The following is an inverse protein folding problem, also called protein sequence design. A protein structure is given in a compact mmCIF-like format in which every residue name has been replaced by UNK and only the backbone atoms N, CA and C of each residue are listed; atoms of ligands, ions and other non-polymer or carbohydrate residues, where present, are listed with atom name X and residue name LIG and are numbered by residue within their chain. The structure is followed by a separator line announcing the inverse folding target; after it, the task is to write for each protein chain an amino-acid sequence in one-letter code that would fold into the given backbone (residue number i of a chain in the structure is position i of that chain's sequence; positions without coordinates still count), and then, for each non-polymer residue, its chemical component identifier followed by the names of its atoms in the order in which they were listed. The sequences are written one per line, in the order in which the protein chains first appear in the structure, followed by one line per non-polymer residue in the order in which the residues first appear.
data_IF_212943942162
#
_entry.id   IF_212943942162
#
_cell.length_a   1.000
_cell.length_b   1.000
_cell.length_c   1.000
_cell.angle_alpha   90.00
_cell.angle_beta   90.00
_cell.angle_gamma   90.00
#
_symmetry.space_group_name_H-M   'P 1'
#
loop_
_entity.id
_entity.type
_entity.pdbx_description
1 polymer ?
#
# COMPACT_ATOMS: atom_id res chain seq x y z
N UNK A 1 -20.34 14.35 -9.89
CA UNK A 1 -20.47 13.50 -8.80
C UNK A 1 -20.62 11.67 -9.51
N UNK A 2 -22.20 11.86 -9.90
CA UNK A 2 -22.75 10.42 -10.30
C UNK A 2 -21.78 9.29 -10.89
N UNK A 3 -20.67 10.15 -12.46
CA UNK A 3 -20.00 9.40 -13.13
C UNK A 3 -18.70 8.70 -11.91
N UNK A 4 -18.19 9.36 -11.26
CA UNK A 4 -17.14 8.97 -10.72
C UNK A 4 -17.41 7.79 -9.49
N UNK A 5 -18.62 7.24 -8.48
CA UNK A 5 -19.10 6.94 -7.85
C UNK A 5 -19.58 5.78 -8.73
N UNK A 6 -20.19 6.07 -10.27
CA UNK A 6 -20.49 4.89 -10.92
C UNK A 6 -18.93 4.29 -11.28
N UNK A 7 -18.52 4.43 -11.87
CA UNK A 7 -16.86 4.03 -12.03
C UNK A 7 -16.41 2.88 -10.45
N UNK A 8 -16.51 3.68 -9.49
CA UNK A 8 -16.76 2.90 -8.13
C UNK A 8 -16.78 1.71 -8.43
N UNK A 9 -18.34 1.78 -8.21
CA UNK A 9 -19.62 0.75 -8.48
C UNK A 9 -19.09 -0.05 -9.15
N UNK A 10 -18.75 0.15 -10.51
CA UNK A 10 -17.96 -1.09 -11.78
C UNK A 10 -17.24 -1.73 -11.39
N UNK A 11 -16.01 -1.17 -10.72
CA UNK A 11 -14.99 -1.80 -10.12
C UNK A 11 -15.11 -2.81 -9.30
N UNK A 12 -15.79 -2.14 -8.30
CA UNK A 12 -15.73 -2.91 -7.33
C UNK A 12 -17.15 -4.59 -7.66
N UNK A 13 -17.88 -3.85 -8.05
CA UNK A 13 -18.67 -5.23 -8.85
C UNK A 13 -18.19 -6.13 -9.89
N UNK A 14 -16.67 -5.89 -10.95
CA UNK A 14 -15.81 -6.90 -11.00
C UNK A 14 -14.98 -7.33 -9.96
N UNK A 15 -14.64 -6.86 -9.16
CA UNK A 15 -13.41 -7.44 -8.23
C UNK A 15 -14.65 -8.03 -7.16
N UNK A 16 -15.86 -8.06 -7.10
CA UNK A 16 -16.39 -8.49 -5.97
C UNK A 16 -15.96 -10.21 -5.17
N UNK A 17 -15.84 -11.04 -6.06
CA UNK A 17 -14.94 -11.95 -5.68
C UNK A 17 -13.66 -12.45 -4.93
N UNK A 18 -13.02 -11.60 -5.65
CA UNK A 18 -12.02 -11.72 -4.85
C UNK A 18 -11.20 -10.13 -3.73
N UNK A 19 -12.21 -9.40 -4.13
CA UNK A 19 -12.81 -9.07 -2.36
C UNK A 19 -13.08 -9.55 -1.27
N UNK A 20 -13.88 -10.36 -1.94
CA UNK A 20 -14.62 -11.06 -0.68
C UNK A 20 -13.41 -12.10 -0.39
N UNK A 21 -12.99 -13.00 -0.90
CA UNK A 21 -11.53 -14.17 -0.53
C UNK A 21 -10.69 -13.04 0.23
N UNK A 22 -10.18 -11.84 -0.04
CA UNK A 22 -9.52 -11.21 0.33
C UNK A 22 -10.29 -10.90 2.18
N UNK A 23 -11.41 -10.39 1.87
CA UNK A 23 -12.56 -9.94 3.29
C UNK A 23 -12.26 -11.46 4.15
N UNK A 24 -12.26 -12.58 3.35
CA UNK A 24 -12.26 -13.85 4.40
C UNK A 24 -10.87 -13.96 4.86
N UNK A 25 -9.21 -14.13 4.25
CA UNK A 25 -8.76 -13.67 4.51
C UNK A 25 -8.28 -13.17 6.18
N UNK A 26 -8.40 -11.77 5.72
CA UNK A 26 -8.34 -10.85 6.79
C UNK A 26 -9.29 -11.05 8.03
N UNK A 27 -10.29 -11.53 7.89
CA UNK A 27 -11.32 -11.95 9.00
C UNK A 27 -10.30 -13.25 9.62
N UNK A 28 -9.67 -14.45 8.77
CA UNK A 28 -9.10 -15.42 9.46
C UNK A 28 -7.94 -14.65 10.72
N UNK A 29 -7.04 -13.57 9.66
CA UNK A 29 -5.73 -13.59 10.24
C UNK A 29 -6.58 -12.56 11.63
N UNK A 30 -7.37 -11.93 11.79
CA UNK A 30 -7.94 -11.11 12.89
C UNK A 30 -8.81 -12.21 14.29
N UNK A 31 -9.29 -13.55 13.75
CA UNK A 31 -9.78 -14.22 14.34
C UNK A 31 -8.26 -14.82 15.39
N UNK A 32 -6.76 -15.41 14.95
CA UNK A 32 -5.97 -16.05 14.95
C UNK A 32 -5.33 -14.81 15.78
N UNK A 33 -5.07 -13.57 15.39
CA UNK A 33 -4.70 -12.44 16.73
C UNK A 33 -6.31 -12.48 18.14
N UNK A 34 -7.11 -12.47 17.81
CA UNK A 34 -8.01 -12.54 18.72
C UNK A 34 -7.82 -13.71 19.51
N UNK A 35 -7.49 -15.07 19.15
CA UNK A 35 -7.41 -16.57 19.47
C UNK A 35 -6.06 -16.02 20.71
N UNK A 36 -5.11 -15.65 20.17
CA UNK A 36 -3.60 -15.46 20.79
C UNK A 36 -4.05 -14.02 21.57
N UNK A 37 -4.47 -13.23 21.99
CA UNK A 37 -4.76 -12.01 22.85
C UNK A 37 -5.45 -12.75 24.38
N UNK A 38 -6.42 -14.21 23.47
CA UNK A 38 -7.21 -14.54 25.08
C UNK A 38 -7.52 -15.91 25.56
N UNK A 39 -5.94 -16.33 25.05
CA UNK A 39 -5.42 -17.84 25.44
C UNK A 39 -4.25 -17.49 26.95
N UNK A 40 -5.23 -17.69 28.31
CA UNK A 40 -3.64 -17.86 29.07
C UNK A 40 -3.40 -18.71 29.41
N UNK A 41 -3.01 -19.69 29.34
CA UNK A 41 -1.90 -21.11 29.61
C UNK A 41 -1.45 -21.77 28.70
N UNK A 42 -1.54 -21.70 26.99
CA UNK A 42 -1.18 -22.44 26.56
C UNK A 42 0.47 -22.82 26.54
N UNK A 43 1.16 -23.79 25.69
CA UNK A 43 2.39 -24.02 25.67
C UNK A 43 3.18 -22.91 24.88
N UNK A 44 4.28 -22.58 25.12
CA UNK A 44 5.30 -21.86 24.38
C UNK A 44 5.49 -22.15 22.61
N UNK A 45 5.33 -23.16 22.71
CA UNK A 45 4.92 -23.94 21.20
C UNK A 45 4.21 -24.04 20.34
N UNK A 46 3.32 -23.49 20.91
CA UNK A 46 1.70 -23.24 20.19
C UNK A 46 1.66 -22.25 20.17
N UNK A 47 2.08 -20.99 20.74
CA UNK A 47 2.23 -19.47 20.57
C UNK A 47 3.43 -19.15 19.37
N UNK A 48 4.20 -19.70 19.27
CA UNK A 48 5.36 -19.36 17.99
C UNK A 48 4.26 -20.07 17.06
N UNK A 49 3.76 -21.08 16.81
CA UNK A 49 2.98 -21.56 15.51
C UNK A 49 1.60 -20.76 15.17
N UNK A 50 0.81 -20.25 16.21
CA UNK A 50 -0.04 -19.51 16.04
C UNK A 50 0.35 -18.09 15.53
N UNK A 51 1.82 -17.74 15.97
CA UNK A 51 2.27 -16.54 15.63
C UNK A 51 2.94 -16.12 14.04
N UNK A 52 3.54 -17.51 14.12
CA UNK A 52 4.11 -18.01 12.25
C UNK A 52 2.65 -17.77 11.55
N UNK A 53 1.91 -18.56 11.76
CA UNK A 53 0.43 -18.32 10.89
C UNK A 53 0.01 -16.94 10.92
N UNK A 54 0.07 -16.22 11.91
CA UNK A 54 -0.76 -14.78 11.78
C UNK A 54 0.09 -14.09 10.81
N UNK A 55 1.64 -14.27 11.09
CA UNK A 55 2.29 -13.55 10.25
C UNK A 55 2.11 -13.84 8.54
N UNK A 56 2.12 -15.21 8.51
CA UNK A 56 1.91 -15.89 6.91
C UNK A 56 0.47 -14.98 6.62
N UNK A 57 -0.29 -15.25 7.10
CA UNK A 57 -2.01 -14.86 6.44
C UNK A 57 -1.62 -12.97 6.39
N UNK A 58 -0.92 -12.48 7.52
CA UNK A 58 -0.83 -10.93 7.18
C UNK A 58 -0.21 -10.42 6.20
N UNK A 59 1.27 -11.28 5.68
CA UNK A 59 1.96 -11.66 4.72
C UNK A 59 0.93 -11.36 2.88
N UNK A 60 0.25 -12.69 3.39
CA UNK A 60 -0.75 -13.06 2.08
C UNK A 60 -1.80 -11.71 1.81
N UNK A 61 -2.03 -11.61 2.83
CA UNK A 61 -3.01 -10.63 3.11
C UNK A 61 -2.60 -8.85 2.14
N UNK A 62 -1.66 -8.98 2.74
CA UNK A 62 -0.80 -7.48 1.47
C UNK A 62 -0.36 -7.84 0.21
N UNK A 63 -0.44 -9.45 -0.21
CA UNK A 63 0.05 -9.67 -1.45
C UNK A 63 -1.00 -9.56 -2.00
N UNK A 64 -2.36 -10.13 -1.55
CA UNK A 64 -3.34 -10.06 -2.31
C UNK A 64 -4.12 -8.41 -2.32
N UNK A 65 -3.86 -7.92 -1.09
CA UNK A 65 -4.33 -6.52 -1.97
C UNK A 65 -3.36 -5.89 -2.61
N UNK A 66 -2.27 -5.84 -2.59
CA UNK A 66 -1.34 -5.42 -3.58
C UNK A 66 -1.99 -6.25 -4.86
N UNK A 67 -2.22 -6.81 -5.17
CA UNK A 67 -2.47 -7.50 -7.05
C UNK A 67 -3.93 -7.08 -6.89
N UNK A 68 -4.74 -6.87 -6.37
CA UNK A 68 -6.36 -5.88 -5.91
C UNK A 68 -5.94 -4.41 -6.33
N UNK A 69 -5.35 -3.92 -5.99
CA UNK A 69 -4.78 -2.64 -6.17
C UNK A 69 -4.62 -2.27 -7.95
N UNK A 70 -3.88 -3.04 -8.22
CA UNK A 70 -2.94 -2.92 -9.21
C UNK A 70 -4.24 -3.57 -10.69
N UNK A 71 -4.93 -4.79 -10.05
CA UNK A 71 -6.50 -4.75 -10.83
C UNK A 71 -7.07 -4.29 -10.69
N UNK A 72 -7.33 -2.78 -9.74
CA UNK A 72 -8.08 -2.13 -10.34
C UNK A 72 -7.64 -0.98 -11.06
N UNK A 73 -6.57 -0.71 -10.80
CA UNK A 73 -5.61 0.32 -11.77
C UNK A 73 -6.35 -0.14 -13.20
N UNK A 74 -5.40 -1.65 -13.81
CA UNK A 74 -5.35 -1.96 -14.85
C UNK A 74 -6.57 -2.44 -15.76
N UNK A 75 -7.76 -2.33 -14.65
CA UNK A 75 -9.21 -2.17 -15.45
C UNK A 75 -9.27 -0.99 -16.45
N UNK A 76 -9.16 0.04 -16.21
CA UNK A 76 -8.94 1.57 -16.71
C UNK A 76 -7.30 1.76 -17.14
N UNK A 77 -6.50 0.88 -17.44
CA UNK A 77 -5.29 1.24 -17.67
C UNK A 77 -5.09 3.00 -18.27
N UNK A 78 -3.95 3.78 -17.36
CA UNK A 78 -3.93 4.79 -18.19
C UNK A 78 -2.67 4.88 -19.45
N UNK A 79 -1.93 3.35 -19.44
CA UNK A 79 -0.58 3.08 -20.27
C UNK A 79 -1.35 2.21 -21.82
N UNK A 80 -1.27 2.04 -23.12
CA UNK A 80 -1.37 1.49 -24.02
C UNK A 80 -2.54 2.27 -24.84
N UNK A 81 -2.75 1.67 -26.11
CA UNK A 81 -3.69 2.73 -26.92
C UNK A 81 -4.89 1.82 -27.20
N UNK A 82 -5.35 1.10 -26.47
CA UNK A 82 -6.37 -0.01 -26.51
C UNK A 82 -7.28 -0.02 -25.29
N UNK A 83 -7.13 0.98 -24.48
CA UNK A 83 -8.43 1.40 -23.57
C UNK A 83 -9.40 2.04 -23.80
N UNK A 84 -10.22 1.09 -23.82
CA UNK A 84 -11.33 1.72 -23.47
C UNK A 84 -12.32 2.73 -23.24
N UNK A 85 -11.91 3.88 -21.97
CA UNK A 85 -12.11 4.83 -21.92
C UNK A 85 -11.65 5.85 -22.87
N UNK A 86 -10.45 5.52 -23.59
CA UNK A 86 -10.34 6.37 -24.76
C UNK A 86 -11.23 6.90 -25.47
N UNK A 87 -12.06 5.96 -25.95
CA UNK A 87 -13.50 6.31 -26.90
C UNK A 87 -14.28 7.10 -26.14
N UNK A 88 -14.58 7.00 -25.19
CA UNK A 88 -15.54 7.90 -23.72
C UNK A 88 -15.05 9.17 -23.67
N UNK A 89 -16.34 10.29 -23.44
CA UNK A 89 -16.08 11.45 -22.89
C UNK A 89 -15.52 11.51 -21.19
N UNK A 90 -14.49 11.05 -20.81
CA UNK A 90 -14.25 10.59 -19.30
C UNK A 90 -13.00 11.30 -19.51
N UNK A 91 -12.47 12.54 -18.92
CA UNK A 91 -11.62 13.05 -18.61
C UNK A 91 -10.68 12.37 -17.92
N UNK A 92 -9.10 12.25 -17.94
CA UNK A 92 -7.96 11.40 -17.38
C UNK A 92 -8.21 11.76 -15.68
N UNK A 93 -8.20 13.29 -15.17
CA UNK A 93 -8.45 13.65 -13.88
C UNK A 93 -9.83 13.00 -13.03
N UNK A 94 -10.37 12.66 -14.22
CA UNK A 94 -11.64 12.23 -13.44
C UNK A 94 -11.46 10.40 -13.17
N UNK A 95 -10.74 10.08 -14.41
CA UNK A 95 -10.65 8.63 -13.83
C UNK A 95 -9.96 8.88 -12.97
N UNK A 96 -8.68 9.27 -12.34
CA UNK A 96 -7.90 9.21 -11.11
C UNK A 96 -8.47 9.29 -10.00
N UNK A 97 -9.15 10.55 -10.00
CA UNK A 97 -10.16 10.59 -8.37
C UNK A 97 -11.19 9.36 -8.54
N UNK A 98 -11.55 8.86 -9.69
CA UNK A 98 -12.46 7.17 -9.21
C UNK A 98 -11.71 6.21 -8.71
N UNK A 99 -10.17 6.24 -9.57
CA UNK A 99 -9.18 5.18 -9.39
C UNK A 99 -8.88 5.12 -7.25
N UNK A 100 -8.36 6.58 -7.03
CA UNK A 100 -7.92 7.18 -5.66
C UNK A 100 -9.23 6.66 -5.03
N UNK A 101 -10.29 6.99 -5.26
CA UNK A 101 -11.57 6.65 -4.72
C UNK A 101 -12.06 5.11 -4.41
N UNK A 102 -12.08 4.44 -5.26
CA UNK A 102 -11.62 2.98 -5.43
C UNK A 102 -10.70 2.62 -4.48
N UNK A 103 -9.33 2.81 -4.81
CA UNK A 103 -8.76 2.41 -3.69
C UNK A 103 -8.74 2.69 -2.00
N UNK A 104 -9.15 4.15 -1.81
CA UNK A 104 -9.90 4.51 -0.30
C UNK A 104 -10.64 3.59 0.19
N UNK A 105 -11.80 3.10 -0.89
CA UNK A 105 -12.55 2.59 -0.69
C UNK A 105 -12.73 1.09 -0.43
N UNK A 106 -12.18 0.14 -1.59
CA UNK A 106 -12.09 -1.14 -1.48
C UNK A 106 -10.72 -1.61 -0.80
N UNK A 107 -9.93 -0.81 -0.52
CA UNK A 107 -8.72 -1.33 -0.24
C UNK A 107 -8.42 -0.37 1.12
N UNK A 108 -8.73 0.75 1.45
CA UNK A 108 -8.53 1.23 2.60
C UNK A 108 -9.62 0.78 3.62
N UNK A 109 -11.33 1.64 3.45
CA UNK A 109 -12.04 1.05 4.32
C UNK A 109 -12.61 -0.69 4.37
N UNK A 110 -12.66 -1.05 3.46
CA UNK A 110 -12.65 -2.29 3.88
C UNK A 110 -12.01 -3.50 5.00
N UNK A 111 -10.60 -3.41 4.39
CA UNK A 111 -9.72 -4.17 6.11
C UNK A 111 -10.15 -3.33 7.26
N UNK A 112 -10.64 -2.00 7.16
CA UNK A 112 -11.49 -1.56 8.53
C UNK A 112 -12.44 -2.28 8.72
N UNK A 113 -13.39 -2.04 7.71
CA UNK A 113 -15.22 -2.76 8.08
C UNK A 113 -14.84 -4.06 8.66
N UNK A 114 -13.37 -4.87 8.08
CA UNK A 114 -13.73 -6.15 8.45
C UNK A 114 -13.18 -6.38 10.27
N UNK A 115 -11.79 -5.96 10.38
CA UNK A 115 -11.66 -5.46 11.60
C UNK A 115 -12.58 -5.10 12.99
N UNK A 116 -13.40 -4.31 12.46
CA UNK A 116 -14.06 -3.52 13.73
C UNK A 116 -15.19 -4.91 14.28
N UNK A 117 -15.50 -5.61 14.25
CA UNK A 117 -16.31 -6.63 14.95
C UNK A 117 -15.08 -6.76 15.87
N UNK A 118 -13.97 -7.37 15.84
CA UNK A 118 -13.49 -7.23 16.66
C UNK A 118 -12.84 -6.36 18.00
N UNK A 119 -12.28 -5.27 17.08
CA UNK A 119 -12.55 -4.43 17.59
C UNK A 119 -13.51 -3.62 18.83
N UNK A 120 -14.90 -3.74 18.45
CA UNK A 120 -15.98 -3.90 19.33
C UNK A 120 -15.74 -5.18 20.08
N UNK A 121 -15.72 -6.15 19.85
CA UNK A 121 -15.71 -7.58 20.83
C UNK A 121 -14.94 -6.92 21.97
N UNK A 122 -13.52 -6.55 21.95
CA UNK A 122 -12.74 -6.51 22.52
C UNK A 122 -12.88 -4.89 23.62
N UNK A 123 -14.20 -4.35 23.63
CA UNK A 123 -13.92 -3.35 24.11
C UNK A 123 -13.15 -1.99 24.38
N UNK A 124 -12.91 -1.87 23.05
CA UNK A 124 -11.88 -0.99 22.65
C UNK A 124 -13.16 1.04 22.58
N UNK A 125 -12.17 1.94 22.96
CA UNK A 125 -13.08 2.94 23.09
C UNK A 125 -13.25 3.54 21.85
N UNK A 126 -13.89 4.55 21.06
CA UNK A 126 -14.17 5.33 19.95
C UNK A 126 -12.96 5.44 19.39
N UNK A 127 -12.17 6.13 20.65
CA UNK A 127 -10.72 6.51 20.16
C UNK A 127 -9.86 5.14 19.39
N UNK A 128 -9.55 4.49 20.30
CA UNK A 128 -8.81 3.37 20.35
C UNK A 128 -9.11 3.14 18.64
N UNK A 129 -10.31 2.56 18.45
CA UNK A 129 -10.88 2.12 17.03
C UNK A 129 -10.54 3.34 16.34
N UNK A 130 -10.47 4.16 16.15
CA UNK A 130 -9.96 5.45 15.18
C UNK A 130 -8.59 5.05 15.06
N UNK A 131 -7.70 5.16 16.25
CA UNK A 131 -6.00 5.03 16.30
C UNK A 131 -6.08 3.94 15.10
N UNK A 132 -6.63 2.69 15.60
CA UNK A 132 -6.09 1.42 14.91
C UNK A 132 -6.50 1.48 13.43
N UNK A 133 -7.56 1.78 13.12
CA UNK A 133 -8.08 2.26 11.79
C UNK A 133 -6.87 2.75 11.05
N UNK A 134 -6.79 4.35 11.47
CA UNK A 134 -5.66 4.99 11.08
C UNK A 134 -4.46 4.27 10.71
N UNK A 135 -3.82 3.53 11.74
CA UNK A 135 -2.78 2.21 11.60
C UNK A 135 -3.00 1.53 10.57
N UNK A 136 -4.27 0.90 10.54
CA UNK A 136 -4.41 -0.40 9.58
C UNK A 136 -4.48 0.60 8.02
N UNK A 137 -5.24 1.55 7.58
CA UNK A 137 -4.95 2.09 6.73
C UNK A 137 -2.96 2.56 6.45
N UNK A 138 -2.96 2.93 7.09
CA UNK A 138 -1.39 3.50 7.48
C UNK A 138 -0.59 2.12 6.57
N UNK A 139 -0.80 0.93 7.24
CA UNK A 139 0.37 0.31 6.62
C UNK A 139 -0.10 -0.82 5.14
N UNK A 140 -1.34 -0.60 5.05
CA UNK A 140 -1.80 -0.87 3.59
C UNK A 140 -1.81 -0.03 2.98
N UNK A 141 -1.41 1.36 2.86
CA UNK A 141 -1.46 2.63 2.17
C UNK A 141 0.14 2.28 1.39
N UNK A 142 1.33 1.24 2.32
CA UNK A 142 2.77 0.68 1.85
C UNK A 142 2.59 -0.07 1.00
N UNK A 143 1.38 -0.48 1.43
CA UNK A 143 1.58 -1.68 -0.13
C UNK A 143 0.47 -1.32 -1.33
N UNK A 144 -0.18 -0.67 -1.20
CA UNK A 144 -1.68 -0.20 -2.22
C UNK A 144 -0.67 0.80 -3.14
N UNK A 145 0.10 1.81 -2.25
CA UNK A 145 0.34 3.09 -3.25
C UNK A 145 1.53 2.42 -4.62
N UNK A 146 3.00 1.84 -3.97
CA UNK A 146 3.33 0.94 -4.78
C UNK A 146 2.74 0.34 -6.12
N UNK A 147 1.90 -0.74 -5.82
CA UNK A 147 0.81 -1.28 -7.11
C UNK A 147 0.33 -0.31 -7.50
N UNK A 148 -0.20 0.98 -7.09
CA UNK A 148 -1.22 1.79 -7.82
C UNK A 148 0.22 2.65 -8.75
N UNK A 149 1.16 2.74 -8.74
CA UNK A 149 2.27 3.15 -9.43
C UNK A 149 2.85 2.48 -10.54
N UNK A 150 3.32 1.47 -10.24
CA UNK A 150 3.94 0.05 -10.84
C UNK A 150 2.52 -0.41 -12.06
N UNK A 151 1.14 -0.65 -11.86
CA UNK A 151 0.27 -0.71 -12.67
C UNK A 151 -0.09 0.52 -13.70
N UNK A 152 0.03 1.73 -13.47
CA UNK A 152 0.19 2.65 -13.54
C UNK A 152 0.92 3.13 -14.93
N UNK A 153 2.21 2.60 -14.46
CA UNK A 153 3.39 2.26 -15.70
C UNK A 153 3.54 1.66 -16.26
N UNK A 154 3.27 0.19 -16.22
CA UNK A 154 3.44 -1.06 -16.86
C UNK A 154 2.11 -0.95 -18.20
N UNK A 155 2.31 -1.11 -19.33
CA UNK A 155 1.21 -1.90 -20.21
C UNK A 155 0.46 -3.18 -20.39
N UNK A 156 1.30 -4.01 -19.87
CA UNK A 156 0.41 -5.73 -19.92
C UNK A 156 0.44 -6.00 -18.29
N UNK A 157 -0.28 -7.09 -18.34
CA UNK A 157 0.14 -7.64 -17.23
C UNK A 157 0.83 -8.05 -16.43
N UNK A 158 1.97 -8.88 -17.72
CA UNK A 158 2.87 -9.47 -17.73
C UNK A 158 4.19 -8.74 -17.03
N UNK A 159 4.18 -7.48 -17.88
CA UNK A 159 5.24 -6.34 -17.31
C UNK A 159 5.15 -6.17 -15.83
N UNK A 160 3.77 -6.23 -15.85
CA UNK A 160 3.39 -5.93 -14.08
C UNK A 160 3.79 -6.86 -13.39
N UNK A 161 3.74 -8.45 -13.55
CA UNK A 161 4.30 -9.35 -13.10
C UNK A 161 5.70 -9.14 -12.78
N UNK A 162 6.40 -9.48 -14.05
CA UNK A 162 7.80 -9.02 -13.77
C UNK A 162 8.26 -7.92 -12.85
N UNK A 163 8.03 -6.65 -12.85
CA UNK A 163 8.03 -5.49 -12.33
C UNK A 163 7.85 -5.95 -10.56
N UNK A 164 6.44 -6.50 -10.46
CA UNK A 164 6.51 -7.32 -9.11
C UNK A 164 7.37 -7.95 -8.38
N UNK A 165 7.98 -9.10 -9.30
CA UNK A 165 9.33 -10.04 -9.07
C UNK A 165 10.04 -9.13 -8.53
N UNK A 166 10.57 -8.05 -9.38
CA UNK A 166 11.84 -7.30 -8.95
C UNK A 166 11.72 -6.45 -7.86
N UNK A 167 10.64 -5.49 -7.66
CA UNK A 167 10.02 -4.85 -6.32
C UNK A 167 10.10 -5.94 -4.54
N UNK A 168 9.41 -6.87 -5.04
CA UNK A 168 9.45 -7.95 -4.09
C UNK A 168 10.86 -8.24 -3.54
N UNK A 169 11.78 -8.58 -4.46
CA UNK A 169 12.96 -9.02 -3.99
C UNK A 169 14.15 -7.88 -3.85
N UNK A 170 13.95 -7.09 -4.55
CA UNK A 170 14.97 -5.59 -4.40
C UNK A 170 14.03 -5.11 -2.93
N UNK A 171 12.86 -5.12 -2.35
CA UNK A 171 12.16 -4.59 -1.29
C UNK A 171 12.54 -5.38 -0.70
N UNK A 172 12.67 -6.83 -0.43
CA UNK A 172 13.12 -7.41 0.33
C UNK A 172 14.51 -7.36 1.30
N UNK A 173 15.67 -7.20 0.05
CA UNK A 173 16.65 -6.76 -0.09
C UNK A 173 17.18 -5.20 0.88
N UNK A 174 16.50 -4.33 0.53
CA UNK A 174 16.24 -3.07 1.46
C UNK A 174 15.64 -3.28 2.79
N UNK A 175 14.68 -3.70 2.39
CA UNK A 175 14.12 -4.21 4.00
C UNK A 175 14.98 -4.98 5.15
N UNK A 176 15.81 -5.76 4.31
CA UNK A 176 16.93 -6.28 5.44
C UNK A 176 18.01 -4.83 5.86
N UNK A 177 18.09 -4.51 5.06
CA UNK A 177 19.11 -3.58 5.05
C UNK A 177 18.48 -1.95 5.62
N UNK A 178 16.61 -1.71 5.58
CA UNK A 178 16.53 -1.01 6.37
C UNK A 178 16.42 -1.43 7.90
N UNK A 179 15.96 -2.52 8.22
CA UNK A 179 15.98 -3.47 9.17
C UNK A 179 17.37 -3.22 10.28
N UNK A 180 18.42 -2.87 9.79
CA UNK A 180 19.87 -2.62 9.95
C UNK A 180 20.46 -1.30 10.33
N UNK A 181 19.89 -0.82 9.20
CA UNK A 181 20.17 0.52 9.38
C UNK A 181 19.05 1.42 10.46
N UNK A 182 17.83 1.09 10.69
CA UNK A 182 16.79 1.54 11.16
C UNK A 182 16.72 1.30 12.52
N UNK A 183 17.71 0.60 13.01
CA UNK A 183 18.93 0.16 14.06
C UNK A 183 19.23 1.24 14.58
N UNK A 184 20.13 1.79 13.68
CA UNK A 184 20.92 2.40 13.75
C UNK A 184 20.23 3.97 13.89
N UNK A 185 19.66 4.63 13.22
CA UNK A 185 18.90 5.55 12.66
C UNK A 185 17.60 5.33 14.05
N UNK A 186 17.32 4.53 14.55
CA UNK A 186 16.60 4.38 15.95
C UNK A 186 17.65 5.12 17.29
N UNK A 187 19.18 4.65 17.36
CA UNK A 187 19.91 4.88 18.17
C UNK A 187 19.98 6.37 18.18
N UNK A 188 20.38 7.05 17.01
CA UNK A 188 20.81 8.45 16.33
C UNK A 188 19.62 9.24 17.30
N UNK A 189 18.42 8.98 16.32
CA UNK A 189 17.07 10.22 17.07
C UNK A 189 17.41 9.66 18.12
N UNK A 190 17.46 8.42 19.05
CA UNK A 190 17.21 8.56 20.78
C UNK A 190 18.44 9.70 21.31
N UNK A 191 19.66 9.92 20.50
CA UNK A 191 20.73 10.35 20.72
C UNK A 191 20.32 11.76 21.05
N UNK A 192 19.54 12.03 19.95
CA UNK A 192 19.31 13.23 19.07
C UNK A 192 18.08 14.18 20.03
N UNK A 193 17.94 13.63 20.79
CA UNK A 193 16.62 14.13 21.66
C UNK A 193 15.17 13.83 20.88
N UNK A 194 14.89 12.80 20.24
CA UNK A 194 13.86 12.65 19.65
C UNK A 194 13.73 12.92 18.41
N UNK A 195 14.02 13.83 17.94
CA UNK A 195 13.52 14.66 16.18
C UNK A 195 14.57 13.75 15.33
N UNK A 196 14.53 13.69 14.46
CA UNK A 196 14.49 12.96 13.14
C UNK A 196 14.94 14.03 12.40
N UNK A 197 16.13 13.59 11.56
CA UNK A 197 16.58 15.49 10.74
C UNK A 197 16.21 15.30 9.83
N UNK A 198 16.45 16.94 9.97
CA UNK A 198 15.64 17.93 8.18
C UNK A 198 15.70 16.77 7.08
N UNK A 199 17.20 16.23 7.14
CA UNK A 199 17.51 15.65 5.36
C UNK A 199 16.37 14.76 5.40
N UNK A 200 16.35 13.57 6.77
CA UNK A 200 15.19 12.46 6.29
C UNK A 200 13.68 12.83 6.13
N UNK A 201 13.18 13.73 7.09
CA UNK A 201 11.98 13.97 6.47
C UNK A 201 11.70 14.37 5.12
N UNK A 202 13.07 15.31 4.72
CA UNK A 202 12.53 15.96 3.19
C UNK A 202 12.90 14.29 2.39
N UNK A 203 13.97 13.59 2.61
CA UNK A 203 13.71 12.53 1.75
C UNK A 203 12.43 11.68 1.72
N UNK A 204 11.77 11.35 2.79
CA UNK A 204 10.58 11.01 3.11
C UNK A 204 9.72 11.51 2.23
N UNK A 205 9.65 12.46 2.31
CA UNK A 205 8.23 13.47 1.62
C UNK A 205 9.15 13.52 -0.51
N UNK A 206 10.75 13.32 -0.53
CA UNK A 206 10.62 13.02 -2.02
C UNK A 206 9.95 11.76 -2.28
N UNK A 207 10.31 10.88 -1.63
CA UNK A 207 9.91 9.56 -1.95
C UNK A 207 8.53 9.36 -2.08
N UNK A 208 7.59 9.81 -1.17
CA UNK A 208 6.34 10.29 -1.79
C UNK A 208 5.65 10.81 -2.58
N UNK A 209 6.11 12.38 -2.79
CA UNK A 209 5.58 13.09 -3.70
C UNK A 209 6.15 12.47 -5.06
N UNK A 210 7.54 11.93 -5.36
CA UNK A 210 7.83 11.63 -6.95
C UNK A 210 6.78 10.58 -7.29
N UNK A 211 6.61 9.07 -6.98
CA UNK A 211 5.63 8.43 -7.63
C UNK A 211 4.32 9.11 -7.17
N UNK A 212 3.84 9.76 -6.53
CA UNK A 212 2.12 10.61 -6.47
C UNK A 212 2.04 11.26 -8.07
N UNK A 213 3.61 12.10 -8.23
CA UNK A 213 3.40 13.21 -9.48
C UNK A 213 3.44 11.84 -10.69
N UNK A 214 4.50 11.54 -10.54
CA UNK A 214 4.33 10.15 -11.73
C UNK A 214 2.88 9.47 -12.17
N UNK A 215 2.70 9.14 -11.29
CA UNK A 215 0.99 9.15 -11.58
C UNK A 215 -0.14 10.43 -11.96
N UNK A 216 0.02 10.74 -11.05
CA UNK A 216 -0.54 12.23 -11.82
C UNK A 216 -0.35 12.87 -13.26
N UNK A 217 1.27 13.15 -13.39
CA UNK A 217 0.81 12.51 -14.64
C UNK A 217 0.54 11.84 -15.94
N UNK A 218 1.02 10.81 -15.53
CA UNK A 218 0.62 9.66 -16.02
C UNK A 218 -1.14 10.29 -16.75
N UNK A 219 -2.02 10.12 -15.52
CA UNK A 219 -3.29 9.74 -15.87
C UNK A 219 -3.55 10.94 -16.77
N UNK A 220 -3.23 12.59 -16.64
CA UNK A 220 -2.89 13.51 -17.47
C UNK A 220 -2.90 13.61 -18.97
N UNK A 221 -1.39 13.23 -18.58
CA UNK A 221 -0.72 13.37 -19.93
C UNK A 221 -0.93 11.91 -20.89
N UNK A 222 -0.61 10.95 -20.57
CA UNK A 222 -0.28 9.60 -20.88
C UNK A 222 0.97 9.56 -21.18
N UNK A 223 2.25 10.10 -20.93
CA UNK A 223 3.61 10.25 -21.88
C UNK A 223 4.44 9.45 -20.76
N UNK A 224 4.09 8.41 -20.61
CA UNK A 224 4.87 6.75 -19.91
C UNK A 224 6.48 7.46 -19.94
N UNK A 225 7.00 8.10 -20.74
CA UNK A 225 8.51 8.13 -20.67
C UNK A 225 8.76 9.54 -19.28
N UNK A 226 7.65 10.49 -19.69
CA UNK A 226 7.77 11.81 -18.20
C UNK A 226 7.57 11.01 -17.16
N UNK A 227 6.67 10.54 -17.00
CA UNK A 227 6.34 9.83 -15.74
C UNK A 227 7.46 8.35 -14.88
N UNK A 228 7.92 7.99 -16.21
CA UNK A 228 9.00 7.34 -15.91
C UNK A 228 10.54 8.35 -14.90
N UNK A 229 10.52 9.29 -15.68
CA UNK A 229 11.82 10.12 -15.31
C UNK A 229 11.33 10.85 -14.07
N UNK A 230 10.29 11.44 -14.61
CA UNK A 230 9.79 11.93 -12.66
C UNK A 230 9.72 10.83 -11.43
N UNK A 231 9.69 9.71 -11.70
CA UNK A 231 9.95 8.44 -10.28
C UNK A 231 10.87 8.26 -10.25
N UNK A 232 11.86 8.11 -11.57
CA UNK A 232 13.34 8.06 -11.94
C UNK A 232 14.14 8.92 -10.68
N UNK A 233 14.07 10.75 -11.21
CA UNK A 233 14.78 11.76 -10.47
C UNK A 233 14.13 11.92 -9.03
N UNK A 234 13.09 11.54 -8.92
CA UNK A 234 12.68 11.70 -6.82
C UNK A 234 13.19 10.74 -5.85
N UNK A 235 12.96 9.62 -6.87
CA UNK A 235 13.73 8.16 -6.13
C UNK A 235 15.32 8.54 -5.75
N UNK A 236 15.47 9.24 -7.04
CA UNK A 236 17.37 9.33 -6.68
C UNK A 236 18.23 10.22 -6.21
N UNK A 237 17.19 11.36 -5.90
CA UNK A 237 17.12 12.43 -5.15
C UNK A 237 16.59 12.07 -3.88
N UNK A 238 15.31 11.25 -3.30
CA UNK A 238 15.33 10.60 -2.29
C UNK A 238 16.97 10.00 -1.37
N UNK A 239 17.37 8.71 -2.63
CA UNK A 239 18.41 7.96 -1.88
C UNK A 239 19.46 8.90 -1.45
N UNK A 240 19.72 9.68 -2.36
CA UNK A 240 20.93 10.85 -2.11
C UNK A 240 20.78 11.77 -1.03
N UNK A 241 19.64 12.28 -0.72
CA UNK A 241 19.02 13.19 0.14
C UNK A 241 19.59 11.93 1.83
N UNK A 242 18.70 10.66 1.96
CA UNK A 242 19.07 9.55 3.09
C UNK A 242 20.17 9.00 3.28
N UNK A 243 21.10 8.87 2.33
CA UNK A 243 22.37 8.53 2.05
C UNK A 243 23.28 9.47 3.08
N UNK A 244 22.86 10.55 2.33
CA UNK A 244 24.17 11.98 3.05
C UNK A 244 23.47 12.14 4.46
N UNK A 245 22.37 12.19 4.83
CA UNK A 245 21.89 12.02 6.29
C UNK A 245 22.38 10.67 6.98
N UNK A 246 22.39 9.49 6.70
CA UNK A 246 23.07 8.68 6.87
C UNK A 246 24.58 8.72 7.32
N UNK A 247 25.00 9.35 6.80
CA UNK A 247 26.93 9.48 6.65
C UNK A 247 27.27 10.54 7.54
N UNK A 248 26.13 11.41 8.20
CA UNK A 248 26.54 12.00 9.17
C UNK A 248 26.13 11.93 10.67
N UNK A 249 25.19 10.97 10.73
CA UNK A 249 24.87 10.47 12.13
C UNK A 249 25.60 8.73 12.38
#
# INVERSE_FOLDING_TARGET
MKLTWHIVVKDARRLWLPLALWAVLLTLKHGVDWRLLHVVTEDVAWMQRMKGFAIMLAGLGFFVGYILAAALVKEDAPTGTTGFWMTRPVSGARLLGAKLLGCAVLLGALPVLVALPWWLAGGRSGWEILSAAREMVWWQAWTVAPAVVVAALTQSSGWFLAWTLTFQVAGTWAFGYWQSAGWRLMRTISAAGGSAPAELKLALVSALLGPAAAVVVQYLTRRTRVSVAILGVTLAGALAIAARALSQA
#
